data_IF_998717227665
#
_entry.id   IF_998717227665
#
_cell.length_a   1.000
_cell.length_b   1.000
_cell.length_c   1.000
_cell.angle_alpha   90.00
_cell.angle_beta   90.00
_cell.angle_gamma   90.00
#
_symmetry.space_group_name_H-M   'P 1'
#
loop_
_entity.id
_entity.type
_entity.pdbx_description
1 polymer ?
#
# COMPACT_ATOMS: atom_id res chain seq x y z
N UNK A 1 8.26 6.65 17.03
CA UNK A 1 9.21 6.83 15.82
C UNK A 1 9.36 5.66 15.08
N UNK A 2 8.48 5.98 13.80
CA UNK A 2 8.10 4.83 12.64
C UNK A 2 9.57 5.02 11.39
N UNK A 3 10.04 3.25 11.87
CA UNK A 3 10.98 3.16 10.75
C UNK A 3 10.64 3.11 9.20
N UNK A 4 11.27 3.63 8.50
CA UNK A 4 10.64 3.47 6.92
C UNK A 4 12.04 2.58 6.58
N UNK A 5 11.22 1.57 5.75
CA UNK A 5 12.03 0.66 5.06
C UNK A 5 12.54 0.85 3.94
N UNK A 6 13.34 0.61 3.10
CA UNK A 6 14.10 1.12 2.39
C UNK A 6 13.16 0.37 0.77
N UNK A 7 13.13 0.50 -0.38
CA UNK A 7 11.94 0.04 -1.16
C UNK A 7 12.55 -1.43 -1.39
N UNK A 8 13.97 -1.57 -1.61
CA UNK A 8 14.43 -2.79 -2.39
C UNK A 8 14.22 -4.41 -1.11
N UNK A 9 14.03 -3.82 -0.14
CA UNK A 9 14.22 -4.74 1.03
C UNK A 9 12.93 -5.15 2.19
N UNK A 10 11.94 -4.11 1.37
CA UNK A 10 10.42 -4.12 2.66
C UNK A 10 10.11 -5.53 2.97
N UNK A 11 9.62 -6.27 1.84
CA UNK A 11 9.21 -7.49 2.07
C UNK A 11 10.02 -8.62 2.91
N UNK A 12 11.64 -8.44 2.36
CA UNK A 12 12.44 -9.52 3.03
C UNK A 12 12.81 -9.20 4.68
N UNK A 13 12.62 -7.89 4.96
CA UNK A 13 12.58 -7.48 6.43
C UNK A 13 11.39 -7.92 7.18
N UNK A 14 10.57 -7.84 6.56
CA UNK A 14 8.97 -8.19 7.28
C UNK A 14 9.39 -9.58 7.34
N UNK A 15 9.38 -10.64 6.18
CA UNK A 15 9.76 -12.12 6.58
C UNK A 15 10.40 -11.78 7.35
N UNK A 16 12.03 -11.51 7.73
CA UNK A 16 12.62 -11.75 8.70
C UNK A 16 11.98 -11.35 10.17
N UNK A 17 11.49 -10.42 10.26
CA UNK A 17 11.31 -10.63 11.92
C UNK A 17 10.22 -11.27 12.04
N UNK A 18 8.94 -11.91 11.05
CA UNK A 18 8.39 -12.78 11.20
C UNK A 18 9.11 -14.19 11.79
N UNK A 19 9.86 -14.61 11.01
CA UNK A 19 10.91 -15.56 11.53
C UNK A 19 10.91 -15.47 13.15
N UNK A 20 11.79 -14.15 13.51
CA UNK A 20 12.61 -14.01 14.37
C UNK A 20 11.22 -14.47 15.63
N UNK A 21 10.32 -13.51 15.38
CA UNK A 21 8.86 -13.62 16.01
C UNK A 21 8.42 -15.07 16.30
N UNK A 22 8.21 -15.76 15.52
CA UNK A 22 7.94 -17.50 14.97
C UNK A 22 8.84 -18.40 15.93
N UNK A 23 10.05 -18.54 15.83
CA UNK A 23 11.07 -18.94 15.83
C UNK A 23 11.23 -19.11 17.60
N UNK A 24 10.90 -18.27 18.15
CA UNK A 24 10.82 -17.84 19.27
C UNK A 24 9.75 -18.56 20.31
N UNK A 25 8.45 -18.57 19.74
CA UNK A 25 7.32 -19.27 20.17
C UNK A 25 6.67 -20.80 19.97
N UNK A 26 7.81 -21.13 18.63
CA UNK A 26 7.97 -22.76 18.24
C UNK A 26 8.85 -23.49 18.66
N UNK A 27 10.15 -23.20 18.51
CA UNK A 27 11.30 -23.99 19.20
C UNK A 27 11.91 -23.90 20.81
N UNK A 28 10.47 -24.09 21.16
CA UNK A 28 9.82 -24.33 22.65
C UNK A 28 10.81 -25.99 23.35
N UNK A 29 11.35 -26.56 24.35
CA UNK A 29 11.86 -27.51 24.45
C UNK A 29 11.93 -29.00 23.70
N UNK A 30 12.88 -28.29 23.10
CA UNK A 30 13.61 -29.60 21.84
C UNK A 30 12.62 -30.21 21.26
N UNK A 31 11.65 -29.44 20.64
CA UNK A 31 10.72 -29.99 19.62
C UNK A 31 11.08 -29.09 18.40
N UNK A 32 11.70 -29.63 17.58
CA UNK A 32 12.13 -29.28 16.06
C UNK A 32 11.21 -28.82 15.25
N UNK A 33 10.24 -27.56 15.51
CA UNK A 33 9.49 -27.29 13.89
C UNK A 33 10.05 -26.52 13.13
N UNK A 34 9.92 -27.25 12.18
CA UNK A 34 10.47 -26.14 11.05
C UNK A 34 9.89 -25.19 10.34
N UNK A 35 10.74 -23.75 9.95
CA UNK A 35 9.52 -22.62 9.35
C UNK A 35 10.08 -22.20 8.16
N UNK A 36 8.87 -22.23 7.25
CA UNK A 36 8.76 -22.14 5.64
C UNK A 36 8.42 -20.97 5.16
N UNK A 37 8.71 -19.70 4.33
CA UNK A 37 8.26 -19.44 3.74
C UNK A 37 7.80 -19.23 2.36
N UNK A 38 7.72 -20.82 2.21
CA UNK A 38 6.60 -21.36 0.46
C UNK A 38 5.87 -22.22 1.47
N UNK A 39 4.52 -22.63 0.27
CA UNK A 39 3.78 -23.40 0.79
C UNK A 39 4.57 -25.18 0.15
N UNK A 40 4.51 -25.90 1.18
CA UNK A 40 5.09 -27.33 1.39
C UNK A 40 4.24 -28.10 -0.21
N UNK A 41 4.85 -28.70 -1.20
CA UNK A 41 3.91 -29.54 -2.04
C UNK A 41 2.70 -30.38 -1.42
N UNK A 42 1.64 -30.27 -1.65
CA UNK A 42 0.42 -30.92 -1.74
C UNK A 42 0.14 -32.40 -1.12
N UNK A 43 1.48 -33.39 -1.51
CA UNK A 43 1.19 -34.57 -1.13
C UNK A 43 2.75 -35.01 -1.26
N UNK A 44 3.66 -34.22 -0.73
CA UNK A 44 4.74 -34.36 0.28
C UNK A 44 4.32 -34.61 1.65
N UNK A 45 5.68 -35.59 2.30
CA UNK A 45 5.27 -35.58 3.93
C UNK A 45 6.93 -34.42 3.99
N UNK A 46 6.53 -33.92 4.98
CA UNK A 46 7.47 -33.03 5.55
C UNK A 46 7.94 -33.89 6.70
N UNK A 47 9.73 -34.08 6.32
CA UNK A 47 10.44 -34.73 7.56
C UNK A 47 10.82 -34.29 8.41
N UNK A 48 10.05 -33.31 9.16
CA UNK A 48 9.48 -32.67 10.32
C UNK A 48 8.69 -32.24 10.55
N UNK A 49 7.90 -31.69 11.39
CA UNK A 49 6.55 -30.82 11.44
C UNK A 49 6.86 -29.17 11.23
N UNK A 50 6.20 -29.06 10.48
CA UNK A 50 6.50 -27.50 9.90
C UNK A 50 5.51 -26.57 9.86
N UNK A 51 5.43 -25.36 10.06
CA UNK A 51 4.67 -24.19 9.72
C UNK A 51 5.10 -23.36 8.55
N UNK A 52 4.15 -23.51 7.69
CA UNK A 52 4.21 -22.47 6.59
C UNK A 52 3.63 -21.24 6.48
N UNK A 53 4.55 -20.19 6.08
CA UNK A 53 4.02 -19.01 6.68
C UNK A 53 4.16 -18.33 4.67
N UNK A 54 2.89 -18.42 4.30
CA UNK A 54 3.06 -18.21 2.74
C UNK A 54 2.48 -16.40 2.82
N UNK A 55 3.33 -15.44 2.02
CA UNK A 55 2.93 -14.14 1.24
C UNK A 55 1.63 -14.54 -0.03
N UNK A 56 0.27 -14.45 0.39
CA UNK A 56 -0.51 -14.51 -0.39
C UNK A 56 -0.70 -13.59 -1.51
N UNK A 57 -0.95 -12.74 -1.11
CA UNK A 57 -1.40 -10.87 -1.73
C UNK A 57 -0.61 -9.87 -0.99
N UNK A 58 -0.24 -8.80 -1.87
CA UNK A 58 0.71 -7.64 -1.74
C UNK A 58 -0.41 -6.81 -1.96
N UNK A 59 -0.74 -5.71 -1.26
CA UNK A 59 -1.47 -4.92 -2.05
C UNK A 59 -1.21 -3.07 -1.07
N UNK A 60 -1.62 -2.23 -1.20
CA UNK A 60 -1.61 -0.56 -0.86
C UNK A 60 -2.36 -0.38 0.11
N UNK A 61 -2.53 -0.62 1.35
CA UNK A 61 -3.58 -0.25 2.08
C UNK A 61 -3.83 1.25 1.94
N UNK A 62 -4.94 1.57 1.68
CA UNK A 62 -5.53 2.75 1.22
C UNK A 62 -5.96 3.79 2.44
N UNK A 63 -6.26 2.70 3.46
CA UNK A 63 -7.01 3.14 4.97
C UNK A 63 -6.08 4.48 5.83
N UNK A 64 -4.42 3.76 5.17
CA UNK A 64 -3.60 4.65 5.89
C UNK A 64 -2.81 5.32 5.12
N UNK A 65 -3.20 5.89 3.93
CA UNK A 65 -2.77 6.62 2.69
C UNK A 65 -3.04 8.21 3.26
N UNK A 66 -1.98 8.83 4.19
CA UNK A 66 -2.28 10.49 4.04
C UNK A 66 -1.90 11.35 2.91
N UNK A 67 -2.86 12.08 2.29
CA UNK A 67 -2.01 13.19 1.63
C UNK A 67 -0.79 14.08 2.12
N UNK A 68 0.01 13.44 1.76
CA UNK A 68 1.60 14.11 2.37
C UNK A 68 1.93 14.60 1.18
N UNK A 69 2.47 15.85 1.52
CA UNK A 69 3.05 16.60 -0.47
C UNK A 69 4.41 16.09 0.49
N UNK A 70 5.11 15.89 -1.04
CA UNK A 70 6.93 15.75 -0.88
C UNK A 70 7.71 16.71 -0.63
N UNK A 71 8.45 16.89 0.70
CA UNK A 71 9.06 17.70 1.56
C UNK A 71 10.08 18.46 0.69
N UNK A 72 10.71 19.66 0.41
CA UNK A 72 11.46 20.09 -0.07
C UNK A 72 13.05 19.88 1.03
N UNK A 73 14.12 19.53 0.30
CA UNK A 73 15.25 19.96 0.92
C UNK A 73 16.21 20.80 0.72
N UNK A 74 15.92 21.98 1.53
CA UNK A 74 16.61 22.96 1.15
C UNK A 74 18.03 22.71 0.84
N UNK A 75 19.02 21.88 1.49
CA UNK A 75 20.85 21.37 1.27
C UNK A 75 20.64 21.34 0.19
N UNK A 76 19.79 20.44 -0.18
CA UNK A 76 20.03 19.32 -1.94
C UNK A 76 19.26 19.93 -3.07
N UNK A 77 18.37 21.01 -2.65
CA UNK A 77 17.61 21.29 -3.63
C UNK A 77 16.57 20.41 -4.54
N UNK A 78 16.61 19.18 -3.73
CA UNK A 78 15.49 18.06 -4.29
C UNK A 78 14.32 17.96 -3.06
N UNK A 79 12.95 17.61 -3.44
CA UNK A 79 12.23 17.01 -3.10
C UNK A 79 12.20 15.47 -2.53
N UNK A 80 12.30 15.12 -1.51
CA UNK A 80 12.53 13.92 -0.72
C UNK A 80 11.32 12.65 -1.16
N UNK A 81 11.69 11.77 -1.62
CA UNK A 81 10.89 10.88 -2.01
C UNK A 81 9.93 10.43 -0.71
N UNK A 82 8.59 10.34 -1.53
CA UNK A 82 7.18 9.65 -0.57
C UNK A 82 7.49 8.35 -0.16
N UNK A 83 7.07 8.27 0.21
CA UNK A 83 6.34 6.79 1.06
C UNK A 83 4.80 6.09 0.83
N UNK A 84 4.85 4.72 0.80
CA UNK A 84 3.45 4.04 0.66
C UNK A 84 3.48 2.94 1.76
N UNK A 85 2.06 2.91 2.25
CA UNK A 85 1.86 1.73 2.75
C UNK A 85 1.46 0.65 2.40
N UNK A 86 2.72 -0.48 2.36
CA UNK A 86 2.44 -1.56 1.63
C UNK A 86 1.92 -2.46 2.39
N UNK A 87 0.09 -3.30 2.71
CA UNK A 87 0.10 -4.12 2.97
C UNK A 87 0.40 -5.57 2.81
N UNK A 88 1.12 -6.78 3.40
CA UNK A 88 1.53 -7.91 3.28
C UNK A 88 0.44 -8.80 3.66
N UNK A 89 -0.17 -9.68 3.33
CA UNK A 89 -1.09 -10.65 3.86
C UNK A 89 -0.64 -12.18 3.56
N UNK A 90 -0.38 -12.59 5.05
CA UNK A 90 -0.10 -13.90 5.46
C UNK A 90 -1.12 -14.89 5.22
N UNK A 91 -0.58 -16.41 5.33
CA UNK A 91 -1.56 -17.10 5.49
C UNK A 91 -0.47 -18.55 6.58
N UNK A 92 -0.45 -18.43 7.64
CA UNK A 92 -0.21 -19.43 8.21
C UNK A 92 -0.73 -20.79 8.88
N UNK A 93 0.36 -21.43 7.93
CA UNK A 93 -0.93 -23.14 8.32
C UNK A 93 0.65 -24.01 8.86
N UNK A 94 -0.12 -25.17 8.95
CA UNK A 94 0.81 -26.30 9.42
C UNK A 94 0.49 -27.61 8.60
N UNK A 95 1.63 -28.12 8.64
CA UNK A 95 2.02 -29.24 7.88
C UNK A 95 2.73 -30.40 8.68
N UNK A 96 2.25 -31.41 9.26
CA UNK A 96 2.40 -32.93 9.62
C UNK A 96 3.76 -33.80 9.11
N UNK A 97 4.14 -33.65 9.62
CA UNK A 97 5.66 -35.16 9.24
C UNK A 97 4.84 -36.49 9.24
N UNK A 98 3.84 -36.51 9.37
CA UNK A 98 3.44 -37.31 9.82
C UNK A 98 1.76 -37.97 8.76
N UNK A 99 1.38 -39.38 8.01
CA UNK A 99 0.30 -39.12 7.41
C UNK A 99 -0.84 -39.39 8.55
N UNK A 100 -1.96 -38.82 8.07
CA UNK A 100 -3.15 -38.27 8.98
C UNK A 100 -3.29 -40.00 8.88
N UNK A 101 -3.59 -40.29 10.60
CA UNK A 101 -4.33 -41.50 10.60
C UNK A 101 -5.72 -41.65 10.69
N UNK A 102 -6.42 -42.71 10.34
CA UNK A 102 -8.30 -42.90 9.92
C UNK A 102 -8.14 -43.31 11.04
N UNK A 103 -8.17 -43.32 12.34
CA UNK A 103 -8.48 -44.02 13.65
C UNK A 103 -8.51 -43.02 14.79
N UNK A 104 -9.58 -42.70 15.01
CA UNK A 104 -10.18 -41.77 15.94
C UNK A 104 -9.45 -41.72 17.12
N UNK A 105 -9.05 -42.74 17.48
CA UNK A 105 -7.96 -43.04 18.93
C UNK A 105 -6.27 -42.69 18.95
N UNK A 106 -6.32 -42.50 17.26
CA UNK A 106 -4.86 -41.51 17.02
C UNK A 106 -4.44 -40.41 17.42
N UNK A 107 -3.38 -40.02 18.28
CA UNK A 107 -2.58 -39.01 18.87
C UNK A 107 -2.84 -37.95 17.99
N UNK A 108 -3.45 -37.63 16.93
CA UNK A 108 -3.55 -36.99 15.70
C UNK A 108 -5.11 -36.56 15.80
N UNK A 109 -5.83 -37.20 15.85
CA UNK A 109 -7.32 -36.98 16.58
C UNK A 109 -7.61 -36.65 17.87
N UNK A 110 -6.72 -36.38 18.34
CA UNK A 110 -7.19 -35.81 20.05
C UNK A 110 -7.32 -34.33 19.94
N UNK A 111 -8.00 -33.60 20.68
CA UNK A 111 -8.04 -32.53 21.60
C UNK A 111 -7.02 -31.59 21.20
N UNK A 112 -6.14 -32.18 22.36
CA UNK A 112 -4.67 -32.03 22.54
C UNK A 112 -3.38 -32.76 20.97
N UNK A 113 -4.15 -32.79 20.03
CA UNK A 113 -3.07 -32.74 18.63
C UNK A 113 -1.72 -32.24 18.44
N UNK A 114 -0.80 -32.71 18.01
CA UNK A 114 0.24 -31.84 17.40
C UNK A 114 0.09 -30.40 17.38
N UNK A 115 -0.64 -30.57 15.95
CA UNK A 115 -1.22 -29.43 15.01
C UNK A 115 -1.87 -28.55 15.46
N UNK A 116 -2.84 -28.49 16.63
CA UNK A 116 -3.75 -27.81 17.50
C UNK A 116 -2.45 -27.05 18.47
N UNK A 117 -1.55 -27.93 19.10
CA UNK A 117 -0.94 -27.19 20.14
C UNK A 117 0.27 -26.59 19.41
N UNK A 118 1.07 -26.98 17.83
CA UNK A 118 2.19 -25.86 17.68
C UNK A 118 1.05 -24.58 16.71
N UNK A 119 -0.14 -24.85 16.37
CA UNK A 119 -1.45 -23.58 15.47
C UNK A 119 -1.32 -22.73 17.07
N UNK A 120 -1.56 -23.33 18.24
CA UNK A 120 -2.13 -22.33 19.53
C UNK A 120 -0.50 -21.70 19.52
N UNK A 121 0.51 -22.47 19.52
CA UNK A 121 1.74 -21.85 20.01
C UNK A 121 2.18 -20.28 18.85
N UNK A 122 1.69 -21.17 17.53
CA UNK A 122 2.06 -19.72 16.12
C UNK A 122 0.83 -18.50 17.01
N UNK A 123 -0.34 -18.81 17.08
CA UNK A 123 -0.89 -17.69 17.70
C UNK A 123 -0.59 -16.98 18.45
N UNK A 124 -0.50 -17.64 19.65
CA UNK A 124 0.37 -16.92 20.91
C UNK A 124 1.44 -16.00 20.62
N UNK A 125 2.47 -16.62 19.67
CA UNK A 125 3.79 -15.55 19.47
C UNK A 125 2.94 -14.33 18.32
N UNK A 126 1.92 -14.36 17.16
CA UNK A 126 1.38 -13.46 16.73
C UNK A 126 0.36 -12.38 17.63
N UNK A 127 0.10 -12.95 18.86
CA UNK A 127 -1.20 -12.29 19.28
C UNK A 127 -0.20 -11.12 20.28
N UNK A 128 1.16 -12.11 21.08
CA UNK A 128 1.73 -11.27 21.60
C UNK A 128 3.17 -10.35 21.19
N UNK A 129 2.90 -10.37 19.75
CA UNK A 129 3.96 -9.55 18.93
C UNK A 129 2.87 -8.89 17.93
N UNK A 130 2.08 -8.00 18.87
CA UNK A 130 1.45 -6.76 17.91
C UNK A 130 2.12 -5.75 17.42
N UNK A 131 3.53 -5.47 17.96
CA UNK A 131 4.25 -4.75 16.85
C UNK A 131 5.66 -5.64 16.80
N UNK A 132 5.92 -5.84 15.47
CA UNK A 132 6.92 -6.76 14.94
C UNK A 132 8.53 -6.41 15.65
N UNK A 133 9.42 -6.96 16.07
CA UNK A 133 11.09 -6.50 16.99
C UNK A 133 11.27 -6.55 15.42
N UNK A 134 11.82 -5.19 15.22
CA UNK A 134 12.95 -4.83 13.87
C UNK A 134 12.36 -3.58 12.49
N UNK A 135 10.53 -4.00 12.93
CA UNK A 135 10.11 -2.48 12.24
C UNK A 135 9.05 -1.79 13.14
N UNK A 136 9.92 -0.89 13.63
CA UNK A 136 8.57 -0.22 15.33
C UNK A 136 7.88 0.53 14.18
N UNK A 137 5.92 0.66 14.36
CA UNK A 137 5.13 1.67 13.33
C UNK A 137 4.35 0.55 12.38
N UNK A 138 5.22 -0.52 12.08
CA UNK A 138 4.12 -1.51 11.52
C UNK A 138 3.05 -1.80 12.30
N UNK A 139 1.94 -1.42 11.11
CA UNK A 139 0.50 -1.93 11.45
C UNK A 139 -0.20 -3.11 11.02
N UNK A 140 0.12 -3.89 12.38
CA UNK A 140 -0.73 -5.46 12.65
C UNK A 140 -2.10 -5.86 12.42
N UNK A 141 -2.94 -6.60 11.72
CA UNK A 141 -3.97 -7.17 11.91
C UNK A 141 -3.78 -8.70 11.88
N UNK A 142 -3.88 -8.94 12.95
CA UNK A 142 -4.39 -10.40 13.80
C UNK A 142 -5.56 -11.00 13.18
N UNK A 143 -6.18 -11.81 12.64
CA UNK A 143 -7.30 -12.95 12.34
C UNK A 143 -8.31 -11.65 11.88
N UNK A 144 -8.21 -11.22 10.63
CA UNK A 144 -9.27 -10.40 10.42
C UNK A 144 -10.66 -11.16 9.80
N UNK A 145 -11.59 -10.46 11.16
CA UNK A 145 -13.33 -11.06 10.56
C UNK A 145 -13.47 -11.26 9.02
N UNK A 146 -12.78 -11.32 7.72
CA UNK A 146 -13.38 -10.93 6.60
C UNK A 146 -13.05 -12.34 5.84
N UNK A 147 -12.66 -13.43 6.62
CA UNK A 147 -12.70 -15.03 6.14
C UNK A 147 -14.31 -15.19 5.47
N UNK A 148 -14.44 -14.98 4.15
CA UNK A 148 -15.59 -15.66 3.48
C UNK A 148 -15.02 -17.14 3.34
N UNK A 149 -15.63 -18.28 4.39
CA UNK A 149 -16.02 -19.85 4.02
C UNK A 149 -15.85 -19.78 2.44
N UNK A 150 -16.46 -19.54 1.68
CA UNK A 150 -16.48 -19.63 0.11
C UNK A 150 -15.33 -19.21 -0.49
N UNK A 151 -14.73 -18.44 -0.01
CA UNK A 151 -13.46 -18.10 -0.76
C UNK A 151 -12.13 -18.79 0.19
N UNK A 152 -12.26 -19.47 1.40
CA UNK A 152 -11.23 -20.07 1.74
C UNK A 152 -11.16 -22.06 1.29
N UNK A 153 -12.63 -22.37 1.17
CA UNK A 153 -12.71 -23.51 0.30
C UNK A 153 -12.19 -23.24 -0.79
N UNK A 154 -12.39 -22.68 -1.95
CA UNK A 154 -12.09 -22.40 -3.09
C UNK A 154 -10.08 -22.53 -3.08
N UNK A 155 -9.66 -21.75 -2.06
CA UNK A 155 -7.80 -22.02 -1.95
C UNK A 155 -7.58 -23.37 -1.81
N UNK A 156 -8.35 -23.72 -0.68
CA UNK A 156 -7.91 -24.96 -0.54
C UNK A 156 -8.21 -26.39 -1.50
N UNK A 157 -9.78 -25.94 -2.16
CA UNK A 157 -9.74 -26.81 -3.66
C UNK A 157 -8.29 -27.21 -4.24
N UNK A 158 -7.76 -25.63 -4.60
CA UNK A 158 -6.81 -25.24 -5.77
C UNK A 158 -5.62 -26.04 -4.91
N UNK A 159 -5.20 -26.09 -3.96
CA UNK A 159 -4.75 -26.75 -3.00
C UNK A 159 -4.10 -28.21 -2.47
N UNK A 160 -4.93 -28.70 -3.63
CA UNK A 160 -5.33 -30.03 -3.75
C UNK A 160 -6.27 -30.90 -2.75
N UNK A 161 -7.30 -30.23 -2.37
CA UNK A 161 -8.70 -30.43 -1.63
C UNK A 161 -8.35 -31.16 -0.13
N UNK A 162 -7.51 -30.22 0.47
CA UNK A 162 -7.12 -30.55 1.67
C UNK A 162 -7.27 -29.18 3.04
N UNK A 163 -8.25 -29.32 3.47
CA UNK A 163 -8.43 -28.22 4.42
C UNK A 163 -7.40 -28.31 5.25
N UNK A 164 -6.86 -27.25 6.15
CA UNK A 164 -6.30 -27.47 6.96
C UNK A 164 -6.85 -25.82 7.98
N UNK A 165 -6.48 -25.72 9.23
CA UNK A 165 -6.47 -24.66 10.01
C UNK A 165 -5.12 -24.05 9.49
N UNK A 166 -6.44 -22.25 9.20
CA UNK A 166 -5.19 -21.55 8.51
C UNK A 166 -5.44 -20.12 9.84
N UNK A 167 -3.94 -19.39 9.72
CA UNK A 167 -3.72 -18.10 10.59
C UNK A 167 -3.84 -17.15 9.45
N UNK A 168 -4.87 -15.98 9.51
CA UNK A 168 -4.56 -15.03 8.38
C UNK A 168 -3.87 -13.60 9.21
N UNK A 169 -2.99 -13.25 8.62
CA UNK A 169 -1.96 -12.43 9.27
C UNK A 169 -1.57 -11.11 8.38
N UNK A 170 -2.33 -10.04 8.46
CA UNK A 170 -1.46 -8.99 7.60
C UNK A 170 -1.19 -7.99 8.60
N UNK A 171 0.34 -7.40 7.50
CA UNK A 171 0.94 -6.38 8.07
C UNK A 171 1.46 -5.52 7.30
N UNK A 172 1.36 -3.86 7.78
CA UNK A 172 1.28 -3.09 6.64
C UNK A 172 2.39 -2.38 7.10
N UNK A 173 3.25 -1.98 6.79
CA UNK A 173 4.79 -1.48 6.71
C UNK A 173 4.60 -0.54 5.99
N UNK A 174 5.36 0.95 6.12
CA UNK A 174 6.03 2.76 5.16
C UNK A 174 7.05 1.87 4.56
N UNK A 175 6.87 1.60 3.04
CA UNK A 175 7.90 1.84 2.24
C UNK A 175 8.52 3.08 1.49
N UNK A 176 9.55 3.08 1.58
CA UNK A 176 10.33 4.27 1.14
C UNK A 176 9.98 4.40 -0.20
N UNK A 177 9.53 5.41 -1.58
CA UNK A 177 9.99 5.01 -2.67
C UNK A 177 11.16 5.31 -3.21
N UNK A 178 11.79 5.18 -4.37
CA UNK A 178 13.10 5.69 -4.66
C UNK A 178 13.55 6.95 -5.15
N UNK A 179 14.39 6.97 -5.60
CA UNK A 179 14.55 9.14 -4.98
C UNK A 179 14.90 9.05 -6.21
N UNK A 180 13.54 9.64 -7.30
CA UNK A 180 14.13 10.20 -8.38
C UNK A 180 14.33 12.01 -7.92
N UNK A 181 15.47 11.86 -8.49
CA UNK A 181 16.39 13.41 -8.31
C UNK A 181 15.87 14.18 -8.99
N UNK A 182 14.83 14.91 -8.18
CA UNK A 182 13.80 16.09 -9.13
C UNK A 182 14.59 17.47 -8.30
N UNK A 183 15.53 18.18 -9.05
CA UNK A 183 16.30 19.01 -8.54
C UNK A 183 15.17 20.40 -9.07
N UNK A 184 14.59 20.99 -7.77
CA UNK A 184 13.76 22.51 -7.85
C UNK A 184 14.96 23.08 -7.39
N UNK A 185 14.35 24.58 -7.77
CA UNK A 185 15.10 25.95 -8.30
C UNK A 185 14.61 26.26 -6.92
N UNK A 186 14.71 26.53 -5.83
CA UNK A 186 14.12 27.66 -4.74
C UNK A 186 13.48 28.84 -5.16
N UNK A 187 12.86 29.36 -4.81
CA UNK A 187 12.28 30.56 -4.83
C UNK A 187 13.33 31.40 -3.73
N UNK A 188 14.36 32.06 -4.27
CA UNK A 188 14.93 33.16 -3.89
C UNK A 188 14.71 34.49 -3.78
N UNK A 189 13.52 35.26 -4.88
CA UNK A 189 13.37 36.36 -4.48
C UNK A 189 11.35 36.58 -4.81
N UNK A 190 10.47 37.08 -4.14
CA UNK A 190 9.28 37.24 -4.08
C UNK A 190 9.21 39.00 -4.27
N UNK A 191 8.73 38.95 -5.83
CA UNK A 191 8.34 40.79 -6.08
C UNK A 191 6.87 40.74 -6.60
N UNK A 192 6.17 41.80 -6.13
CA UNK A 192 4.63 42.13 -6.48
C UNK A 192 4.88 43.90 -6.82
N UNK A 193 3.95 43.63 -7.59
CA UNK A 193 3.43 45.23 -8.09
C UNK A 193 2.20 45.57 -7.92
N UNK A 194 1.68 46.60 -7.28
CA UNK A 194 0.55 47.05 -7.43
C UNK A 194 0.13 47.94 -8.38
N UNK A 195 -0.79 47.72 -9.23
CA UNK A 195 -1.41 48.68 -10.10
C UNK A 195 -2.31 48.79 -10.43
N UNK A 196 -2.67 50.13 -10.26
CA UNK A 196 -4.37 50.43 -10.53
C UNK A 196 -5.21 50.12 -12.22
N UNK A 197 -6.23 49.21 -11.47
CA UNK A 197 -6.68 48.01 -13.08
C UNK A 197 -7.59 49.64 -13.13
N UNK A 198 -8.11 49.55 -14.93
CA UNK A 198 -9.21 50.64 -15.42
C UNK A 198 -10.55 50.06 -14.24
N UNK A 199 -11.70 51.09 -14.48
CA UNK A 199 -12.61 50.22 -13.70
C UNK A 199 -13.50 49.30 -14.52
N UNK A 200 -13.19 49.18 -15.84
CA UNK A 200 -13.80 48.06 -16.79
C UNK A 200 -13.31 46.62 -16.32
N UNK A 201 -14.16 45.93 -16.28
CA UNK A 201 -13.82 44.36 -15.78
C UNK A 201 -13.88 43.59 -17.05
N UNK A 202 -13.75 42.42 -17.63
CA UNK A 202 -13.24 41.32 -18.48
C UNK A 202 -14.43 41.19 -19.33
N UNK A 203 -15.63 41.47 -18.61
CA UNK A 203 -16.29 40.65 -19.36
C UNK A 203 -17.10 42.31 -20.20
N UNK A 204 -16.84 43.55 -19.63
CA UNK A 204 -17.44 44.43 -20.10
C UNK A 204 -16.23 45.32 -21.65
N UNK A 205 -15.26 44.78 -21.67
CA UNK A 205 -14.59 44.67 -22.46
C UNK A 205 -14.63 43.73 -23.32
N UNK A 206 -15.13 42.34 -23.11
CA UNK A 206 -15.10 41.15 -24.07
C UNK A 206 -16.77 41.62 -24.77
N UNK A 207 -17.66 42.30 -23.97
CA UNK A 207 -18.61 43.00 -24.77
C UNK A 207 -18.93 44.01 -26.00
N UNK A 208 -17.91 44.87 -25.25
CA UNK A 208 -17.81 46.37 -26.29
C UNK A 208 -16.79 45.51 -27.26
N UNK A 209 -15.45 44.40 -26.98
CA UNK A 209 -15.24 43.54 -28.54
C UNK A 209 -16.15 43.46 -29.24
N UNK A 210 -16.63 42.47 -28.72
CA UNK A 210 -17.84 41.66 -29.34
C UNK A 210 -18.90 42.33 -29.94
N UNK A 211 -19.28 43.32 -29.33
CA UNK A 211 -20.09 44.56 -30.33
C UNK A 211 -19.43 45.17 -31.20
N UNK A 212 -17.86 45.73 -31.06
CA UNK A 212 -17.34 46.50 -32.17
C UNK A 212 -17.53 45.39 -33.18
N UNK A 213 -16.67 44.34 -33.32
CA UNK A 213 -16.50 43.73 -34.30
C UNK A 213 -17.77 42.77 -35.23
N UNK A 214 -18.92 43.04 -34.40
CA UNK A 214 -20.35 42.78 -35.28
C UNK A 214 -20.73 44.53 -35.91
N UNK A 215 -20.20 45.46 -35.61
CA UNK A 215 -20.03 46.36 -36.31
C UNK A 215 -19.44 46.40 -37.53
N UNK A 216 -17.98 45.68 -37.11
CA UNK A 216 -17.08 46.16 -38.41
C UNK A 216 -17.18 45.46 -39.29
N UNK A 217 -18.17 43.96 -39.26
CA UNK A 217 -18.58 42.85 -40.02
C UNK A 217 -20.03 43.33 -40.53
N UNK A 218 -20.34 44.39 -40.94
CA UNK A 218 -21.29 45.12 -41.21
C UNK A 218 -22.85 44.82 -40.94
N UNK A 219 -22.86 44.74 -39.46
CA UNK A 219 -24.22 44.69 -38.83
C UNK A 219 -25.23 43.47 -38.88
N UNK A 220 -24.51 42.10 -39.27
CA UNK A 220 -25.47 41.14 -39.77
C UNK A 220 -26.12 41.20 -38.03
N UNK A 221 -27.17 41.08 -37.59
CA UNK A 221 -27.82 40.66 -36.48
C UNK A 221 -27.09 39.65 -35.76
N UNK A 222 -26.97 39.79 -34.39
CA UNK A 222 -25.97 39.05 -33.99
C UNK A 222 -26.53 37.36 -33.55
N UNK A 223 -27.15 37.13 -34.05
CA UNK A 223 -28.00 35.71 -34.27
C UNK A 223 -27.43 34.94 -35.13
N UNK A 224 -27.07 34.90 -36.38
CA UNK A 224 -27.08 33.71 -37.09
C UNK A 224 -25.43 33.20 -37.47
N UNK A 225 -24.24 33.67 -37.58
CA UNK A 225 -23.21 33.03 -37.93
C UNK A 225 -21.77 32.96 -37.13
N UNK A 226 -21.40 33.47 -36.41
CA UNK A 226 -20.34 33.60 -35.76
C UNK A 226 -20.42 33.66 -33.70
N UNK A 227 -21.53 33.87 -32.95
CA UNK A 227 -21.70 34.61 -31.94
C UNK A 227 -21.71 33.33 -31.13
N UNK A 228 -22.20 32.20 -31.39
CA UNK A 228 -22.15 31.03 -30.57
C UNK A 228 -21.28 30.32 -29.92
N UNK A 229 -20.29 30.51 -30.83
CA UNK A 229 -18.83 29.47 -31.05
C UNK A 229 -17.39 30.36 -30.29
N UNK A 230 -17.70 31.78 -30.79
CA UNK A 230 -16.46 32.30 -30.61
C UNK A 230 -16.39 33.25 -29.38
N UNK A 231 -15.46 33.31 -28.69
CA UNK A 231 -15.04 33.72 -27.61
C UNK A 231 -13.75 34.43 -27.52
N UNK A 232 -13.96 36.06 -27.33
CA UNK A 232 -13.49 36.45 -27.63
C UNK A 232 -13.09 37.29 -26.02
N UNK A 233 -11.51 37.17 -26.00
CA UNK A 233 -10.69 37.36 -24.84
C UNK A 233 -9.72 38.04 -24.58
N UNK A 234 -9.81 39.61 -23.90
CA UNK A 234 -8.51 40.46 -24.11
C UNK A 234 -7.59 39.95 -22.73
N UNK A 235 -6.53 40.00 -23.66
CA UNK A 235 -5.18 39.81 -22.62
C UNK A 235 -4.13 40.85 -22.77
N UNK A 236 -4.18 41.59 -21.54
CA UNK A 236 -2.96 42.77 -22.04
C UNK A 236 -1.25 41.87 -21.82
N UNK A 237 -0.78 41.68 -22.76
CA UNK A 237 0.84 41.34 -23.03
C UNK A 237 1.47 42.83 -22.10
N UNK A 238 1.68 42.99 -21.36
CA UNK A 238 2.77 43.65 -20.79
C UNK A 238 4.49 42.98 -21.27
N UNK A 239 4.52 44.09 -22.04
CA UNK A 239 6.29 43.84 -22.39
C UNK A 239 6.68 43.26 -21.18
N UNK A 240 7.54 42.10 -21.04
CA UNK A 240 8.82 42.04 -20.45
C UNK A 240 9.99 42.14 -20.96
N UNK A 241 10.63 43.19 -20.64
CA UNK A 241 11.87 43.92 -21.39
C UNK A 241 12.68 43.25 -20.49
N UNK A 242 13.28 42.04 -21.27
CA UNK A 242 14.79 41.63 -21.02
C UNK A 242 15.57 42.42 -20.70
N UNK A 243 16.20 41.99 -19.39
CA UNK A 243 17.90 42.69 -19.16
C UNK A 243 18.20 41.60 -17.98
#
# INVERSE_FOLDING_TARGET
>A
MTTLIASDNAIIEVNNALNTVLSQYLNINGNKIDIRFDLPEINSIQSEPTVSVFLYDINEDLQLRAAEPRRYNPMTNTLLPGWFNINCNYLITYWDANKPSSDSSSPDSQPNNQATQVMTRALNALINNRQLTGIPGAYIRIIPQQENLNSLGNFWQALGNRPRLSLMYSITVPMKLQDIKDNITPISQISASVDQKPSLNNLQINQALTDKLCADLGGIEADTFTSKNMKVSGYNRENINDN
#
